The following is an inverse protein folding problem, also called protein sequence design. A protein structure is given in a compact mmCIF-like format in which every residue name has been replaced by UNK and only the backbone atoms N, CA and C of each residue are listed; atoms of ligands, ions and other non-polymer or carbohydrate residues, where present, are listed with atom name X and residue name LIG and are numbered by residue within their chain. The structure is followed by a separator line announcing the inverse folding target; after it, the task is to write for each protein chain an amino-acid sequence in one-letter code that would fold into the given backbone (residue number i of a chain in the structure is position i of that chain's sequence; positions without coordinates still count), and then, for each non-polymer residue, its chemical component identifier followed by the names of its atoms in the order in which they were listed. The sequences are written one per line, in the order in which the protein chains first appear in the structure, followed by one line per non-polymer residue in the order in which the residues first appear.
data_IF_265408948081
#
_entry.id   IF_265408948081
#
_cell.length_a   1.000
_cell.length_b   1.000
_cell.length_c   1.000
_cell.angle_alpha   90.00
_cell.angle_beta   90.00
_cell.angle_gamma   90.00
#
_symmetry.space_group_name_H-M   'P 1'
#
loop_
_entity.id
_entity.type
_entity.pdbx_description
1 polymer ?
#
# COMPACT_ATOMS: atom_id res chain seq x y z
N UNK A 1 10.56 23.54 -9.98
CA UNK A 1 10.58 22.11 -10.15
C UNK A 1 9.17 21.87 -9.28
N UNK A 2 8.06 21.76 -10.33
CA UNK A 2 6.78 22.01 -9.28
C UNK A 2 6.50 20.56 -9.05
N UNK A 3 6.39 20.13 -7.67
CA UNK A 3 5.58 19.42 -6.47
C UNK A 3 4.26 18.85 -6.81
N UNK A 4 3.54 18.64 -8.02
CA UNK A 4 2.34 18.42 -8.22
C UNK A 4 3.04 16.76 -7.51
N UNK A 5 2.22 16.26 -6.20
CA UNK A 5 1.94 15.04 -5.89
C UNK A 5 0.50 14.65 -6.87
N UNK A 6 1.62 13.79 -7.84
CA UNK A 6 0.45 13.23 -8.69
C UNK A 6 -0.01 12.21 -7.83
N UNK A 7 -1.43 12.13 -7.46
CA UNK A 7 -1.73 11.00 -7.13
C UNK A 7 -1.61 10.18 -8.23
N UNK A 8 -0.88 8.56 -8.23
CA UNK A 8 -0.62 7.79 -8.65
C UNK A 8 -1.72 7.24 -9.77
N UNK A 9 -1.96 7.37 -10.92
CA UNK A 9 -3.09 6.93 -12.02
C UNK A 9 -3.12 5.03 -11.92
N UNK A 10 -2.42 4.42 -10.50
CA UNK A 10 -2.26 3.30 -10.37
C UNK A 10 -3.37 2.90 -9.76
N UNK A 11 -4.05 1.78 -10.89
CA UNK A 11 -4.96 0.70 -9.68
C UNK A 11 -4.69 -0.46 -8.81
N UNK A 12 -5.28 -0.66 -7.99
CA UNK A 12 -4.97 -2.29 -7.42
C UNK A 12 -5.96 -3.31 -8.04
N UNK A 13 -4.47 -4.19 -8.56
CA UNK A 13 -5.07 -5.36 -9.61
C UNK A 13 -6.28 -6.08 -9.00
N UNK A 14 -6.50 -6.61 -7.85
CA UNK A 14 -7.35 -7.11 -7.30
C UNK A 14 -9.06 -6.29 -6.72
N UNK A 15 -9.23 -5.19 -6.48
CA UNK A 15 -10.05 -4.91 -7.02
C UNK A 15 -10.53 -3.43 -7.44
N UNK A 16 -9.53 -3.23 -8.08
CA UNK A 16 -10.05 -1.59 -9.23
C UNK A 16 -9.61 -0.58 -8.59
N UNK A 17 -9.84 -0.74 -7.25
CA UNK A 17 -9.84 1.08 -6.43
C UNK A 17 -8.41 1.56 -6.96
N UNK A 18 -8.37 3.02 -6.90
CA UNK A 18 -7.30 4.08 -7.02
C UNK A 18 -5.91 3.60 -6.01
N UNK A 19 -4.99 3.03 -6.25
CA UNK A 19 -3.74 3.23 -4.62
C UNK A 19 -3.48 4.46 -4.43
N UNK A 20 -2.62 4.15 -3.11
CA UNK A 20 -2.06 5.46 -2.85
C UNK A 20 -1.21 4.95 -2.62
N UNK A 21 0.25 6.42 -2.41
CA UNK A 21 1.81 6.24 -2.34
C UNK A 21 2.30 5.28 -1.45
N UNK A 22 1.47 4.77 -0.30
CA UNK A 22 1.76 3.96 0.65
C UNK A 22 1.37 2.33 0.06
N UNK A 23 0.67 2.31 -0.20
CA UNK A 23 0.31 0.73 -1.36
C UNK A 23 0.66 0.49 -2.16
N UNK A 24 1.24 1.16 -2.94
CA UNK A 24 2.68 1.32 -3.83
C UNK A 24 3.85 0.46 -3.30
N UNK A 25 4.27 1.61 -1.76
CA UNK A 25 5.24 1.02 -1.88
C UNK A 25 5.41 0.29 -0.76
N UNK A 26 4.10 -1.10 0.09
CA UNK A 26 4.12 -2.00 0.60
C UNK A 26 4.02 -2.88 -0.43
N UNK A 27 3.17 -2.81 -2.10
CA UNK A 27 2.99 -3.85 -2.83
C UNK A 27 4.71 -3.69 -3.51
N UNK A 28 5.20 -2.97 -3.38
CA UNK A 28 7.11 -2.83 -4.09
C UNK A 28 7.88 -3.62 -2.94
N UNK A 29 7.79 -3.86 -1.30
CA UNK A 29 8.79 -3.98 -0.28
C UNK A 29 7.94 -5.31 -0.55
N UNK A 30 6.39 -5.94 -0.93
CA UNK A 30 6.06 -7.30 -0.43
C UNK A 30 6.70 -8.06 -1.84
N UNK A 31 7.23 -7.82 -2.47
CA UNK A 31 7.52 -7.92 -4.32
C UNK A 31 6.27 -8.35 -4.87
N UNK A 32 5.46 -7.73 -5.08
CA UNK A 32 3.74 -8.51 -5.84
C UNK A 32 4.81 -7.83 -7.14
N UNK A 33 3.89 -8.57 -8.07
CA UNK A 33 4.06 -8.19 -9.53
C UNK A 33 2.96 -6.86 -10.17
N UNK A 34 2.20 -7.18 -9.90
CA UNK A 34 0.87 -5.82 -9.49
C UNK A 34 0.75 -5.27 -8.53
N UNK A 35 0.46 -3.90 -8.51
CA UNK A 35 0.44 -3.31 -6.92
C UNK A 35 -0.81 -3.70 -6.63
N UNK A 36 -1.37 -3.86 -5.89
CA UNK A 36 -2.45 -4.37 -4.79
C UNK A 36 -2.64 -3.22 -3.57
N UNK A 37 -3.91 -2.68 -3.23
CA UNK A 37 -4.23 -1.91 -2.12
C UNK A 37 -3.67 -2.65 -1.08
N UNK A 38 -3.13 -2.06 0.36
CA UNK A 38 -3.83 -2.87 1.38
C UNK A 38 -4.75 -3.24 2.34
N UNK A 39 -5.74 -2.85 1.71
CA UNK A 39 -7.21 -3.48 1.92
C UNK A 39 -7.13 -5.23 0.97
N UNK A 40 -6.90 -5.39 0.00
CA UNK A 40 -6.86 -6.45 -0.22
C UNK A 40 -5.50 -7.74 -0.07
N UNK A 41 -4.63 -7.02 0.73
CA UNK A 41 -3.06 -7.73 1.36
C UNK A 41 -3.81 -8.36 2.29
N UNK A 42 -4.03 -7.42 2.92
CA UNK A 42 -4.58 -7.36 4.23
C UNK A 42 -5.62 -8.45 4.35
N UNK A 43 -6.76 -8.97 3.47
CA UNK A 43 -7.33 -10.19 3.21
C UNK A 43 -6.75 -10.55 2.75
N UNK A 44 -5.16 -11.17 1.66
CA UNK A 44 -5.10 -12.04 1.35
C UNK A 44 -4.20 -12.79 2.65
N UNK A 45 -3.66 -11.95 3.66
CA UNK A 45 -2.97 -12.33 5.02
C UNK A 45 -4.17 -12.47 6.16
N UNK A 46 -5.67 -12.65 5.93
CA UNK A 46 -6.42 -12.97 6.73
C UNK A 46 -5.94 -11.78 8.20
N UNK A 47 -5.72 -11.08 7.84
CA UNK A 47 -5.26 -9.92 8.65
C UNK A 47 -6.48 -8.54 8.36
N UNK A 48 -6.10 -7.60 9.49
CA UNK A 48 -7.18 -6.22 9.14
C UNK A 48 -5.63 -5.33 8.73
N UNK A 49 -6.33 -4.17 7.92
CA UNK A 49 -5.11 -3.39 7.33
C UNK A 49 -4.38 -2.70 8.53
N UNK A 50 -4.60 -2.80 9.60
CA UNK A 50 -3.93 -1.76 11.05
C UNK A 50 -2.64 -2.98 11.21
N UNK A 51 -3.00 -4.19 11.65
CA UNK A 51 -2.50 -5.36 11.58
C UNK A 51 -0.98 -5.11 10.19
N UNK A 52 -1.58 -5.68 9.51
CA UNK A 52 -0.58 -4.71 8.33
C UNK A 52 0.48 -3.73 8.16
N UNK A 53 -0.38 -2.51 8.83
CA UNK A 53 0.74 -1.37 9.20
C UNK A 53 1.66 -1.59 10.38
N UNK A 54 0.96 -2.18 10.73
CA UNK A 54 1.79 -2.66 11.85
C UNK A 54 3.36 -3.76 11.92
N UNK A 55 2.83 -4.36 11.04
CA UNK A 55 3.48 -5.75 10.72
C UNK A 55 4.91 -4.95 9.97
N UNK A 56 4.17 -4.32 8.88
CA UNK A 56 5.20 -3.68 8.10
C UNK A 56 6.23 -2.47 8.79
N UNK A 57 5.73 -1.31 9.96
CA UNK A 57 6.53 -1.08 10.81
C UNK A 57 7.66 -1.69 11.67
N UNK A 58 6.84 -2.62 12.39
CA UNK A 58 7.99 -3.59 12.93
C UNK A 58 9.27 -4.66 12.17
N UNK A 59 8.24 -5.37 10.85
CA UNK A 59 9.59 -5.69 9.67
C UNK A 59 10.58 -4.87 9.15
N UNK A 60 10.04 -4.02 8.40
CA UNK A 60 10.40 -3.60 7.67
C UNK A 60 11.02 -1.32 7.95
N UNK A 61 10.35 -1.70 9.26
CA UNK A 61 10.76 -0.10 9.60
C UNK A 61 9.47 1.22 8.98
N UNK A 62 8.76 0.82 7.89
CA UNK A 62 8.16 1.09 7.01
C UNK A 62 6.61 1.69 7.83
N UNK A 63 6.29 3.41 7.76
CA UNK A 63 5.16 4.05 8.52
C UNK A 63 4.23 4.40 7.06
N UNK A 64 3.06 3.92 7.51
CA UNK A 64 2.03 4.86 6.32
C UNK A 64 2.40 6.20 6.27
N UNK A 65 2.47 7.21 5.42
CA UNK A 65 2.22 8.54 4.86
C UNK A 65 1.02 8.76 5.75
N UNK A 66 1.70 10.19 6.60
CA UNK A 66 0.38 11.06 7.55
C UNK A 66 -0.92 11.54 6.45
N UNK A 67 -1.83 10.98 7.31
CA UNK A 67 -3.61 11.10 6.48
C UNK A 67 -4.25 10.12 6.09
N UNK A 68 -3.85 8.97 5.66
CA UNK A 68 -4.28 7.66 5.72
C UNK A 68 -5.70 7.30 6.42
#
# INVERSE_FOLDING_TARGET
MELKGKWLDEYCNSCGRQISTWDKRISKVLAYKYPCCEDCIAKEYDMEPEDLRRRMENVFGMRPCLGL
#
